data_IF_530159878025
#
_entry.id   IF_530159878025
#
_cell.length_a   1.000
_cell.length_b   1.000
_cell.length_c   1.000
_cell.angle_alpha   90.00
_cell.angle_beta   90.00
_cell.angle_gamma   90.00
#
_symmetry.space_group_name_H-M   'P 1'
#
loop_
_entity.id
_entity.type
_entity.pdbx_description
1 polymer ?
#
# COMPACT_ATOMS: atom_id res chain seq x y z
N UNK A 1 -2.23 17.82 13.72
CA UNK A 1 -1.30 17.24 12.84
C UNK A 1 -1.23 16.10 12.63
N UNK A 2 -1.50 15.06 11.66
CA UNK A 2 -1.47 13.54 11.13
C UNK A 2 0.52 13.65 11.19
N UNK A 3 1.45 12.65 11.25
CA UNK A 3 0.62 11.46 10.51
C UNK A 3 1.47 10.10 11.12
N UNK A 4 1.12 8.83 11.79
CA UNK A 4 1.74 7.84 11.89
C UNK A 4 1.90 7.09 10.24
N UNK A 5 1.07 7.47 9.58
CA UNK A 5 0.89 6.73 8.11
C UNK A 5 2.17 7.07 7.30
N UNK A 6 2.18 8.65 6.96
CA UNK A 6 3.10 8.80 6.41
C UNK A 6 4.60 9.02 6.67
N UNK A 7 5.19 8.72 8.14
CA UNK A 7 6.32 8.15 8.39
C UNK A 7 6.34 6.80 8.51
N UNK A 8 5.13 5.88 8.69
CA UNK A 8 5.33 4.22 8.29
C UNK A 8 6.01 4.02 6.96
N UNK A 9 5.22 5.00 5.96
CA UNK A 9 4.99 4.96 4.20
C UNK A 9 6.65 5.06 4.04
N UNK A 10 7.28 6.46 4.17
CA UNK A 10 8.46 6.97 4.26
C UNK A 10 9.19 6.18 4.85
N UNK A 11 9.45 5.26 5.68
CA UNK A 11 10.18 4.30 6.51
C UNK A 11 10.39 2.91 5.56
N UNK A 12 9.24 2.65 5.42
CA UNK A 12 9.18 1.61 4.14
C UNK A 12 9.63 1.57 2.75
N UNK A 13 9.33 2.99 2.17
CA UNK A 13 9.88 3.01 1.27
C UNK A 13 11.29 3.19 0.97
N UNK A 14 12.31 3.61 2.26
CA UNK A 14 13.56 3.29 2.54
C UNK A 14 13.74 2.29 2.48
N UNK A 15 13.17 1.31 3.10
CA UNK A 15 13.39 -0.04 3.75
C UNK A 15 13.53 -1.10 1.89
N UNK A 16 12.73 -0.79 1.24
CA UNK A 16 12.46 -1.03 -0.26
C UNK A 16 13.66 -0.72 -1.36
N UNK A 17 13.56 0.52 -0.84
CA UNK A 17 14.96 1.18 -1.65
C UNK A 17 16.02 0.43 -1.43
N UNK A 18 16.08 -0.18 -0.34
CA UNK A 18 17.81 -0.38 -0.12
C UNK A 18 18.02 -2.31 -0.91
N UNK A 19 17.04 -2.22 -1.19
CA UNK A 19 16.86 -3.52 -2.38
C UNK A 19 17.05 -4.60 -1.73
N UNK A 20 17.17 -5.16 -0.76
CA UNK A 20 17.72 -6.23 -0.06
C UNK A 20 16.34 -7.22 0.23
N UNK A 21 15.15 -7.19 0.11
CA UNK A 21 14.35 -7.83 0.18
C UNK A 21 13.83 -8.62 -1.07
N UNK A 22 14.55 -10.13 -1.31
CA UNK A 22 14.18 -11.41 -2.38
C UNK A 22 14.08 -10.45 -3.69
N UNK A 23 15.49 -9.93 -4.02
CA UNK A 23 15.48 -8.94 -5.32
C UNK A 23 14.29 -8.88 -6.04
N UNK A 24 13.18 -8.22 -4.96
CA UNK A 24 12.09 -7.64 -5.47
C UNK A 24 12.08 -6.16 -5.47
N UNK A 25 11.63 -5.67 -6.45
CA UNK A 25 11.77 -3.90 -7.00
C UNK A 25 9.78 -3.31 -6.43
N UNK A 26 9.77 -2.61 -5.69
CA UNK A 26 8.33 -2.39 -4.92
C UNK A 26 8.72 -0.95 -5.33
N UNK A 27 7.84 -0.33 -5.77
CA UNK A 27 7.70 1.54 -6.13
C UNK A 27 6.47 1.77 -5.38
N UNK A 28 6.95 2.97 -4.45
CA UNK A 28 6.38 3.60 -3.64
C UNK A 28 5.26 4.68 -4.26
N UNK A 29 4.35 4.60 -3.74
CA UNK A 29 3.14 5.53 -4.04
C UNK A 29 2.83 5.80 -6.03
N UNK A 30 2.60 4.44 -6.20
CA UNK A 30 2.56 4.28 -7.89
C UNK A 30 1.04 4.60 -8.18
N UNK A 31 0.85 5.00 -9.19
CA UNK A 31 -0.08 5.52 -9.75
C UNK A 31 -0.26 4.33 -10.87
N UNK A 32 -1.32 3.18 -10.74
CA UNK A 32 -2.20 3.27 -11.47
C UNK A 32 -3.63 3.21 -12.20
N UNK A 33 -3.61 3.69 -13.35
CA UNK A 33 -4.76 3.74 -14.04
C UNK A 33 -4.83 5.35 -13.36
N UNK A 34 -6.11 5.45 -12.66
CA UNK A 34 -6.76 6.46 -11.84
C UNK A 34 -6.60 6.19 -10.28
N UNK A 35 -5.80 4.97 -9.96
CA UNK A 35 -5.25 5.23 -8.18
C UNK A 35 -3.87 5.31 -8.01
N UNK A 36 -3.67 5.84 -6.95
CA UNK A 36 -2.63 6.24 -6.28
C UNK A 36 -2.36 5.01 -4.93
N UNK A 37 -1.70 3.56 -5.40
CA UNK A 37 -0.93 2.76 -3.96
C UNK A 37 0.33 3.32 -3.38
N UNK A 38 0.34 2.67 -2.38
CA UNK A 38 1.50 2.94 -1.28
C UNK A 38 2.49 2.14 -2.27
N UNK A 39 2.31 0.71 -2.16
CA UNK A 39 3.48 0.14 -3.23
C UNK A 39 2.83 -0.59 -4.00
N UNK A 40 3.56 -0.90 -5.24
CA UNK A 40 3.50 -1.88 -6.04
C UNK A 40 4.89 -2.76 -6.38
N UNK A 41 4.25 -3.94 -6.64
CA UNK A 41 5.69 -4.79 -6.81
C UNK A 41 5.28 -5.55 -8.30
N UNK A 42 5.99 -5.10 -9.62
CA UNK A 42 5.58 -5.48 -10.81
C UNK A 42 5.79 -7.13 -10.90
N UNK A 43 6.93 -7.43 -10.76
CA UNK A 43 7.40 -8.88 -11.01
C UNK A 43 6.38 -9.93 -10.30
N UNK A 44 5.65 -9.35 -8.84
CA UNK A 44 4.93 -10.70 -8.47
C UNK A 44 2.85 -9.78 -8.80
N UNK A 45 2.82 -8.75 -9.19
CA UNK A 45 1.54 -8.45 -9.94
C UNK A 45 0.92 -7.79 -8.39
N UNK A 46 2.10 -7.45 -7.30
CA UNK A 46 1.51 -6.95 -5.62
C UNK A 46 1.16 -5.37 -5.85
N UNK A 47 0.06 -4.92 -5.22
CA UNK A 47 -0.19 -4.24 -4.68
C UNK A 47 -0.37 -4.29 -2.99
N UNK A 48 0.41 -3.32 -2.64
CA UNK A 48 0.20 -3.08 -0.79
C UNK A 48 -0.14 -1.83 -0.66
N UNK A 49 -1.36 -1.58 0.25
CA UNK A 49 -1.78 -0.46 0.79
C UNK A 49 -1.81 -0.62 2.77
N UNK A 50 -1.44 0.74 2.63
CA UNK A 50 -1.59 0.51 4.38
C UNK A 50 -2.13 1.33 4.65
N UNK A 51 -3.49 0.87 5.55
CA UNK A 51 -4.45 0.75 6.19
C UNK A 51 -4.10 1.96 7.35
N UNK A 52 -4.87 3.44 6.93
CA UNK A 52 -4.84 4.61 7.28
C UNK A 52 -6.33 4.73 8.48
N UNK A 53 -6.41 3.51 9.17
CA UNK A 53 -7.73 3.13 9.48
C UNK A 53 -8.70 4.64 10.57
N UNK A 54 -7.62 5.78 10.27
CA UNK A 54 -7.83 6.83 11.25
C UNK A 54 -9.19 7.68 10.98
N UNK A 55 -9.58 7.34 9.82
CA UNK A 55 -11.07 8.08 9.43
C UNK A 55 -11.91 7.04 8.28
N UNK A 56 -12.70 6.05 8.86
CA UNK A 56 -13.31 4.92 8.36
C UNK A 56 -14.51 5.68 7.99
N UNK A 57 -14.74 6.10 7.38
CA UNK A 57 -15.88 6.96 6.51
C UNK A 57 -16.88 5.73 5.82
N UNK A 58 -18.26 5.85 5.94
CA UNK A 58 -18.93 4.12 4.49
C UNK A 58 -18.11 5.13 3.37
N UNK A 59 -18.20 5.99 2.85
CA UNK A 59 -17.98 6.33 1.64
C UNK A 59 -16.19 5.91 1.47
N UNK A 60 -15.88 6.40 2.24
CA UNK A 60 -13.96 5.62 1.70
C UNK A 60 -14.10 3.79 1.93
N UNK A 61 -14.30 3.19 2.64
CA UNK A 61 -14.77 1.91 2.26
C UNK A 61 -15.57 1.39 1.11
N UNK A 62 -16.57 2.49 0.43
CA UNK A 62 -17.11 2.20 -0.94
C UNK A 62 -15.90 2.08 -2.26
N UNK A 63 -15.55 3.47 -1.54
CA UNK A 63 -14.13 3.65 -2.50
C UNK A 63 -12.94 2.70 -2.55
N UNK A 64 -12.62 2.56 -1.42
CA UNK A 64 -11.71 1.21 -1.67
C UNK A 64 -12.05 -0.08 -1.99
N UNK A 65 -13.10 0.06 -1.68
CA UNK A 65 -13.73 -1.51 -2.13
C UNK A 65 -14.58 -1.38 -4.04
N UNK A 66 -14.16 -0.40 -4.67
CA UNK A 66 -14.52 0.14 -5.90
C UNK A 66 -12.95 -0.19 -6.75
N UNK A 67 -11.61 0.70 -5.73
CA UNK A 67 -10.15 0.33 -5.83
C UNK A 67 -9.76 -1.09 -6.21
N UNK A 68 -10.33 -1.61 -5.06
CA UNK A 68 -10.04 -3.25 -5.02
C UNK A 68 -9.89 -4.14 -6.06
N UNK A 69 -11.23 -3.98 -6.35
CA UNK A 69 -12.09 -4.63 -7.47
C UNK A 69 -11.49 -4.01 -9.13
N UNK A 70 -11.33 -2.89 -9.30
CA UNK A 70 -10.46 -2.42 -9.94
C UNK A 70 -9.10 -3.20 -10.23
N UNK A 71 -8.37 -3.01 -9.52
CA UNK A 71 -7.01 -3.53 -9.33
C UNK A 71 -7.09 -4.99 -9.64
N UNK A 72 -7.64 -5.47 -8.94
CA UNK A 72 -7.86 -7.20 -9.16
C UNK A 72 -8.50 -7.25 -10.54
N UNK A 73 -9.17 -6.74 -11.58
CA UNK A 73 -9.73 -6.90 -12.74
C UNK A 73 -8.54 -6.36 -13.86
N UNK A 74 -7.21 -6.09 -13.43
CA UNK A 74 -6.30 -5.89 -13.85
C UNK A 74 -5.20 -6.91 -13.31
N UNK A 75 -5.47 -7.77 -12.64
CA UNK A 75 -4.77 -9.42 -12.75
C UNK A 75 -3.75 -9.12 -11.61
N UNK A 76 -4.18 -7.69 -10.86
CA UNK A 76 -3.14 -7.46 -9.43
C UNK A 76 -3.83 -7.85 -8.20
N UNK A 77 -3.18 -8.34 -7.74
CA UNK A 77 -3.34 -9.07 -6.40
C UNK A 77 -3.14 -7.63 -5.27
N UNK A 78 -4.04 -7.28 -4.05
CA UNK A 78 -3.82 -6.06 -3.19
C UNK A 78 -4.15 -7.16 -2.08
N UNK A 79 -3.25 -6.13 -0.94
CA UNK A 79 -3.21 -6.75 -0.08
C UNK A 79 -3.12 -5.61 1.28
N UNK A 80 -4.56 -5.47 1.68
CA UNK A 80 -4.79 -4.35 2.41
C UNK A 80 -4.12 -5.16 4.16
N UNK A 81 -2.89 -5.07 3.90
CA UNK A 81 -2.61 -5.45 6.18
C UNK A 81 -1.24 -4.76 5.90
N UNK A 82 -1.12 -3.55 6.48
CA UNK A 82 -0.30 -3.08 7.53
C UNK A 82 -0.49 -2.38 8.18
N UNK A 83 -1.15 -2.60 9.72
CA UNK A 83 -0.89 -1.82 10.73
C UNK A 83 0.83 -1.75 10.48
N UNK A 84 0.90 -0.15 11.26
CA UNK A 84 1.69 0.16 11.38
C UNK A 84 1.88 0.00 13.16
N UNK A 85 1.86 -1.25 13.75
CA UNK A 85 2.56 -1.69 14.95
C UNK A 85 3.72 -2.12 14.92
N UNK A 86 4.87 -1.01 15.01
CA UNK A 86 5.86 -1.61 15.41
C UNK A 86 5.43 -3.00 16.09
N UNK A 87 6.10 -4.26 15.64
CA UNK A 87 6.24 -5.10 16.87
C UNK A 87 7.61 -4.53 17.47
N UNK A 88 7.45 -4.24 18.74
CA UNK A 88 7.97 -4.21 19.96
C UNK A 88 8.15 -5.65 20.80
N UNK A 89 9.12 -6.52 20.29
CA UNK A 89 9.31 -7.33 20.80
C UNK A 89 8.90 -7.48 22.44
#
# INVERSE_FOLDING_TARGET
MWSNATDAENLMCQLFHAKRFMNLKFRCQHVIASYIVDFYCHKLGLVIEIDSTQHSTDDRKKYDAEQTKFLEALNLKVELNWEGKCYRG
#
